data_IF_870720085512
#
_entry.id   IF_870720085512
#
_cell.length_a   1.000
_cell.length_b   1.000
_cell.length_c   1.000
_cell.angle_alpha   90.00
_cell.angle_beta   90.00
_cell.angle_gamma   90.00
#
_symmetry.space_group_name_H-M   'P 1'
#
loop_
_entity.id
_entity.type
_entity.pdbx_description
1 polymer ?
#
# COMPACT_ATOMS: atom_id res chain seq x y z
N UNK A 1 -3.78 15.34 10.48
CA UNK A 1 -2.67 14.61 11.50
C UNK A 1 -1.65 13.97 10.41
N UNK A 2 -0.40 14.62 10.95
CA UNK A 2 0.78 14.00 10.18
C UNK A 2 1.07 12.51 9.84
N UNK A 3 1.25 11.81 8.69
CA UNK A 3 1.71 10.69 8.77
C UNK A 3 2.94 10.83 8.97
N UNK A 4 3.25 10.17 10.43
CA UNK A 4 4.80 9.82 10.68
C UNK A 4 5.32 9.13 10.19
N UNK A 5 6.24 9.22 8.63
CA UNK A 5 6.66 8.14 7.85
C UNK A 5 7.79 8.22 8.52
N UNK A 6 8.30 7.53 9.44
CA UNK A 6 9.93 7.60 10.09
C UNK A 6 10.61 6.94 9.29
N UNK A 7 12.00 7.05 8.48
CA UNK A 7 12.80 6.67 7.89
C UNK A 7 13.96 5.91 8.73
N UNK A 8 14.62 5.25 8.52
CA UNK A 8 15.75 4.19 8.95
C UNK A 8 16.70 4.06 8.23
N UNK A 9 18.29 4.86 7.82
CA UNK A 9 18.17 4.12 7.54
C UNK A 9 19.42 3.62 8.50
N UNK A 10 19.85 2.15 8.38
CA UNK A 10 21.27 1.79 9.65
C UNK A 10 21.95 1.40 8.40
N UNK A 11 22.91 1.93 9.33
CA UNK A 11 24.48 1.37 8.03
C UNK A 11 25.14 0.50 8.78
N UNK A 12 25.68 -0.84 8.52
CA UNK A 12 26.46 -2.07 8.82
C UNK A 12 26.89 -2.94 8.40
N UNK A 13 28.26 -2.61 7.97
CA UNK A 13 28.59 -3.83 6.51
C UNK A 13 28.54 -5.66 6.96
N UNK A 14 28.09 -5.46 8.20
CA UNK A 14 28.46 -7.02 9.15
C UNK A 14 27.52 -7.45 9.50
N UNK A 15 26.30 -7.20 9.06
CA UNK A 15 24.74 -7.56 10.50
C UNK A 15 23.83 -8.66 9.47
N UNK A 16 23.57 -9.87 10.35
CA UNK A 16 22.74 -10.43 9.53
C UNK A 16 21.71 -10.11 8.92
N UNK A 17 20.64 -8.86 9.89
CA UNK A 17 19.87 -8.33 9.23
C UNK A 17 19.51 -7.14 9.51
N UNK A 18 18.73 -6.13 8.49
CA UNK A 18 18.77 -4.39 8.63
C UNK A 18 17.62 -4.35 8.38
N UNK A 19 16.92 -3.47 9.81
CA UNK A 19 15.80 -2.78 9.36
C UNK A 19 16.26 -1.31 8.54
N UNK A 20 15.20 -1.46 7.13
CA UNK A 20 15.57 -0.30 6.44
C UNK A 20 14.69 0.58 6.76
N UNK A 21 13.44 0.56 6.66
CA UNK A 21 12.15 1.19 7.14
C UNK A 21 11.13 0.56 8.41
N UNK A 22 10.64 1.58 8.93
CA UNK A 22 9.37 1.14 9.61
C UNK A 22 8.40 2.05 9.59
N UNK A 23 6.91 2.02 10.40
CA UNK A 23 6.36 3.46 10.41
C UNK A 23 5.07 2.51 10.70
N UNK A 24 4.09 3.68 11.17
CA UNK A 24 2.40 3.46 10.97
C UNK A 24 1.94 4.18 10.11
N UNK A 25 0.75 3.69 9.36
CA UNK A 25 0.13 4.65 8.23
C UNK A 25 -1.11 4.48 9.13
N UNK A 26 -1.51 5.78 8.67
CA UNK A 26 -2.81 5.99 9.41
C UNK A 26 -3.80 5.68 8.29
N UNK A 27 -5.11 5.71 8.48
CA UNK A 27 -6.49 5.50 7.87
C UNK A 27 -6.52 6.23 6.42
N UNK A 28 -5.92 5.95 5.23
CA UNK A 28 -6.20 6.87 4.50
C UNK A 28 -6.90 6.12 3.27
N UNK A 29 -8.06 6.05 2.64
CA UNK A 29 -9.35 5.68 1.95
C UNK A 29 -8.34 5.78 0.51
N UNK A 30 -7.96 6.50 0.35
CA UNK A 30 -7.11 6.26 -1.22
C UNK A 30 -5.44 5.97 -1.32
N UNK A 31 -5.02 5.38 0.11
CA UNK A 31 -3.51 4.68 0.21
C UNK A 31 -3.57 3.29 -0.92
N UNK A 32 -2.24 3.82 -1.99
CA UNK A 32 -2.03 2.72 -2.92
C UNK A 32 -0.59 2.46 -2.87
N UNK A 33 0.06 1.41 -2.80
CA UNK A 33 1.52 1.61 -3.17
C UNK A 33 1.76 0.39 -3.71
N UNK A 34 2.76 0.17 -4.81
CA UNK A 34 3.14 -0.67 -5.32
C UNK A 34 4.83 -1.13 -5.32
N UNK A 35 5.23 -2.33 -5.83
CA UNK A 35 6.49 -2.58 -5.74
C UNK A 35 6.83 -3.44 -7.17
N UNK A 36 7.56 -3.06 -7.71
CA UNK A 36 8.18 -4.27 -8.90
C UNK A 36 9.33 -4.42 -7.93
N UNK A 37 9.68 -6.02 -7.76
CA UNK A 37 10.54 -6.68 -7.08
C UNK A 37 11.26 -5.80 -6.26
N UNK A 38 10.59 -6.15 -4.82
CA UNK A 38 10.86 -5.32 -3.58
C UNK A 38 12.35 -5.96 -3.24
N UNK A 39 13.13 -4.67 -2.99
CA UNK A 39 14.29 -5.78 -2.34
C UNK A 39 14.28 -5.82 -0.69
N UNK A 40 13.22 -5.45 0.24
CA UNK A 40 12.94 -5.97 1.14
C UNK A 40 12.01 -7.18 1.31
N UNK A 41 11.98 -7.49 2.54
CA UNK A 41 10.58 -8.20 2.96
C UNK A 41 9.94 -7.29 3.25
N UNK A 42 8.58 -7.35 3.99
CA UNK A 42 7.97 -6.32 4.26
C UNK A 42 6.95 -7.06 5.05
N UNK A 43 7.05 -6.66 6.48
CA UNK A 43 6.27 -7.23 7.61
C UNK A 43 4.84 -6.18 7.78
N UNK A 44 3.83 -6.36 8.01
CA UNK A 44 2.85 -5.30 7.93
C UNK A 44 1.46 -6.43 9.36
N UNK A 45 1.21 -5.52 9.96
CA UNK A 45 -0.36 -5.90 10.84
C UNK A 45 -1.17 -5.19 10.81
N UNK A 46 -2.24 -5.13 10.11
CA UNK A 46 -3.41 -4.28 10.45
C UNK A 46 -3.98 -4.27 11.89
N UNK A 47 -4.19 -2.83 12.05
CA UNK A 47 -4.54 -2.51 13.31
C UNK A 47 -6.08 -2.29 13.17
N UNK A 48 -6.83 -1.71 12.54
CA UNK A 48 -7.91 -1.61 11.96
C UNK A 48 -8.58 -1.75 10.27
N UNK A 49 -9.89 -1.93 9.84
CA UNK A 49 -10.26 -1.83 8.82
C UNK A 49 -9.70 -2.73 7.55
N UNK A 50 -9.80 -2.68 6.68
CA UNK A 50 -9.73 -3.45 5.25
C UNK A 50 -8.68 -3.14 3.88
N UNK A 51 -8.00 -4.19 3.29
CA UNK A 51 -7.79 -3.96 2.21
C UNK A 51 -7.76 -4.92 1.45
N UNK A 52 -6.72 -5.02 0.45
CA UNK A 52 -6.66 -5.67 -0.64
C UNK A 52 -4.87 -5.98 -0.88
N UNK A 53 -4.35 -7.29 -1.25
CA UNK A 53 -2.87 -7.12 -1.55
C UNK A 53 -3.07 -8.16 -2.90
N UNK A 54 -2.73 -7.40 -4.00
CA UNK A 54 -1.87 -8.38 -5.39
C UNK A 54 -0.39 -8.44 -5.20
N UNK A 55 -0.15 -9.87 -4.97
CA UNK A 55 1.03 -10.67 -5.28
C UNK A 55 1.30 -11.74 -6.17
N UNK A 56 2.04 -11.48 -7.42
CA UNK A 56 2.47 -12.18 -8.41
C UNK A 56 0.61 -12.98 -9.19
N UNK A 57 0.04 -11.56 -9.22
CA UNK A 57 -1.03 -11.91 -10.02
C UNK A 57 -1.99 -12.63 -9.37
N UNK A 58 -2.00 -12.73 -7.66
CA UNK A 58 -2.87 -13.31 -6.60
C UNK A 58 -3.56 -12.55 -5.81
N UNK A 59 -4.31 -12.20 -5.55
CA UNK A 59 -5.31 -11.24 -4.66
C UNK A 59 -5.77 -11.99 -3.49
N UNK A 60 -5.27 -10.88 -2.13
CA UNK A 60 -5.56 -11.45 -1.09
C UNK A 60 -6.83 -10.51 -0.42
N UNK A 61 -7.59 -10.57 0.83
CA UNK A 61 -7.99 -9.73 1.16
C UNK A 61 -7.98 -9.83 2.41
N UNK A 62 -7.17 -8.41 2.89
CA UNK A 62 -6.94 -7.90 4.35
C UNK A 62 -7.67 -7.71 5.47
N UNK A 63 -7.37 -8.16 6.44
CA UNK A 63 -8.66 -7.32 7.27
C UNK A 63 -8.22 -7.03 8.96
N UNK A 64 -8.62 -6.10 10.02
CA UNK A 64 -8.12 -6.31 11.29
C UNK A 64 -7.85 -7.60 11.60
N UNK A 65 -6.43 -7.71 12.37
CA UNK A 65 -5.87 -8.34 13.07
C UNK A 65 -4.86 -9.66 12.27
N UNK A 66 -4.82 -9.25 10.08
CA UNK A 66 -4.15 -10.00 10.06
C UNK A 66 -2.92 -9.17 9.86
N UNK A 67 -1.25 -10.10 10.22
CA UNK A 67 -0.31 -10.15 10.06
C UNK A 67 -0.27 -10.62 8.63
N UNK A 68 0.98 -10.20 7.94
CA UNK A 68 1.32 -10.55 6.52
C UNK A 68 2.63 -9.95 6.40
N UNK A 69 3.70 -11.20 6.04
CA UNK A 69 4.96 -11.23 4.98
C UNK A 69 4.97 -11.26 3.46
N UNK A 70 5.28 -9.79 2.83
CA UNK A 70 5.59 -9.90 1.43
C UNK A 70 7.19 -10.12 1.34
N UNK A 71 7.48 -11.73 0.57
CA UNK A 71 8.41 -12.13 0.55
C UNK A 71 9.46 -11.17 -0.39
N UNK A 72 10.84 -10.67 -0.52
CA UNK A 72 11.70 -10.03 -1.00
C UNK A 72 11.82 -10.56 -2.61
N UNK A 73 12.15 -9.59 -3.51
CA UNK A 73 11.97 -10.27 -4.90
C UNK A 73 10.48 -10.24 -5.32
N UNK A 74 9.52 -10.09 -4.59
CA UNK A 74 7.95 -10.01 -5.23
C UNK A 74 7.76 -9.05 -5.92
N UNK A 75 6.84 -9.19 -6.80
CA UNK A 75 5.78 -8.06 -7.24
C UNK A 75 4.66 -7.80 -6.25
N UNK A 76 4.08 -6.53 -5.94
CA UNK A 76 3.02 -6.03 -5.34
C UNK A 76 2.54 -4.98 -4.96
N UNK A 77 1.15 -4.95 -5.06
CA UNK A 77 0.10 -3.71 -5.26
C UNK A 77 -0.65 -3.83 -3.59
N UNK A 78 -0.67 -2.96 -3.15
CA UNK A 78 -1.57 -2.89 -2.07
C UNK A 78 -2.65 -1.85 -2.34
N UNK A 79 -3.84 -2.46 -1.63
CA UNK A 79 -4.83 -1.01 -1.75
C UNK A 79 -5.69 -1.04 -0.85
N UNK A 80 -6.12 0.06 -0.31
CA UNK A 80 -6.96 0.26 0.97
C UNK A 80 -8.55 0.04 1.00
N UNK A 81 -9.82 -0.42 1.30
CA UNK A 81 -10.97 -0.23 1.20
C UNK A 81 -11.26 1.28 1.29
N UNK A 82 -12.37 1.94 0.84
CA UNK A 82 -12.61 3.24 0.65
C UNK A 82 -13.60 4.00 1.93
N UNK A 83 -14.53 2.59 2.20
CA UNK A 83 -15.15 2.90 3.11
C UNK A 83 -14.64 2.68 4.36
N UNK A 84 -13.89 1.64 4.75
CA UNK A 84 -13.31 0.99 5.47
C UNK A 84 -11.93 1.19 5.64
N UNK A 85 -10.85 2.14 5.33
CA UNK A 85 -9.41 2.27 5.28
C UNK A 85 -8.42 1.87 6.42
N UNK A 86 -7.80 0.86 6.27
CA UNK A 86 -7.13 0.34 7.13
C UNK A 86 -5.78 1.21 7.63
N UNK A 87 -5.42 1.01 9.09
CA UNK A 87 -4.11 1.79 10.02
C UNK A 87 -3.69 0.00 9.88
N UNK A 88 -2.47 0.76 9.87
CA UNK A 88 -1.33 -0.40 10.17
C UNK A 88 0.28 -0.05 10.52
N UNK A 89 0.64 -1.12 11.29
CA UNK A 89 2.24 -1.28 11.37
C UNK A 89 2.86 -1.77 10.60
N UNK A 90 3.83 -1.26 9.63
CA UNK A 90 4.95 -1.92 8.85
C UNK A 90 6.31 -1.76 8.61
N UNK A 91 7.23 -2.66 8.93
CA UNK A 91 8.66 -2.65 8.64
C UNK A 91 9.25 -3.46 7.26
N UNK A 92 10.26 -3.11 6.66
CA UNK A 92 11.01 -3.46 5.78
C UNK A 92 12.01 -3.99 6.10
N UNK A 93 12.30 -5.46 6.34
CA UNK A 93 13.46 -5.64 6.60
C UNK A 93 14.65 -6.24 5.85
N UNK A 94 15.60 -6.87 5.64
CA UNK A 94 16.63 -7.59 4.91
C UNK A 94 18.00 -8.45 5.29
N UNK A 95 18.02 -9.31 4.90
CA UNK A 95 19.79 -9.95 5.64
C UNK A 95 19.14 -11.49 5.57
N UNK A 96 20.49 -11.89 5.79
CA UNK A 96 20.44 -13.88 5.59
C UNK A 96 19.91 -14.33 6.89
N UNK A 97 19.61 -13.75 7.92
CA UNK A 97 18.89 -14.12 8.84
C UNK A 97 17.69 -13.99 8.54
N UNK A 98 17.11 -13.00 8.07
CA UNK A 98 15.14 -12.65 7.50
C UNK A 98 15.20 -14.16 6.15
N UNK A 99 16.39 -14.09 5.41
CA UNK A 99 15.85 -15.25 4.38
C UNK A 99 15.87 -16.50 5.00
N UNK A 100 17.22 -16.82 5.93
CA UNK A 100 16.82 -18.08 6.33
C UNK A 100 15.83 -18.55 7.50
N UNK A 101 15.08 -17.83 8.39
CA UNK A 101 13.86 -17.85 8.98
C UNK A 101 12.59 -18.31 7.98
N UNK A 102 12.72 -16.97 6.95
CA UNK A 102 11.65 -16.97 5.67
C UNK A 102 11.42 -18.27 5.14
N UNK A 103 12.72 -18.98 5.00
CA UNK A 103 12.93 -20.41 3.94
C UNK A 103 12.72 -21.48 5.28
N UNK A 104 13.18 -21.45 6.25
CA UNK A 104 12.46 -22.63 7.52
C UNK A 104 11.23 -22.38 7.83
N UNK A 105 10.69 -21.45 7.69
CA UNK A 105 9.38 -21.29 8.25
C UNK A 105 8.11 -21.60 7.19
N UNK A 106 8.43 -21.11 6.19
CA UNK A 106 7.85 -20.41 4.59
C UNK A 106 8.13 -20.72 3.86
N UNK A 107 8.89 -21.37 3.52
CA UNK A 107 9.21 -21.97 2.44
C UNK A 107 8.07 -22.37 1.24
N UNK A 108 8.99 -21.99 -0.41
CA UNK A 108 6.83 -21.93 -0.91
C UNK A 108 6.06 -20.72 -1.04
N UNK A 109 5.84 -20.02 -0.12
CA UNK A 109 4.81 -19.50 0.59
C UNK A 109 5.42 -18.16 -0.86
N UNK A 110 3.80 -17.51 -1.62
CA UNK A 110 4.20 -16.33 -2.25
C UNK A 110 3.54 -15.09 -1.08
N UNK A 111 3.20 -15.36 -0.10
CA UNK A 111 2.86 -14.24 1.13
C UNK A 111 2.61 -15.50 2.18
N UNK A 112 3.25 -14.88 3.67
CA UNK A 112 2.36 -15.37 4.85
C UNK A 112 1.70 -14.42 5.14
N UNK A 113 0.18 -15.18 5.24
CA UNK A 113 -0.44 -14.53 6.30
C UNK A 113 -1.16 -15.24 7.63
N UNK A 114 -0.64 -14.02 9.12
CA UNK A 114 -1.14 -14.88 10.08
C UNK A 114 -2.41 -13.93 10.70
N UNK A 115 -3.65 -14.64 11.84
CA UNK A 115 -4.48 -14.37 12.32
C UNK A 115 -3.77 -14.22 13.92
N UNK A 116 -3.19 -13.20 14.58
CA UNK A 116 -3.01 -12.98 15.85
C UNK A 116 -2.93 -11.86 16.09
N UNK A 117 -2.64 -11.74 17.48
CA UNK A 117 -1.95 -9.91 17.82
C UNK A 117 -0.82 -9.94 17.64
N UNK A 118 -0.33 -9.24 16.55
CA UNK A 118 1.00 -8.74 16.42
C UNK A 118 1.41 -7.42 16.69
N UNK A 119 0.96 -6.61 17.61
CA UNK A 119 0.83 -5.61 18.04
C UNK A 119 2.15 -5.50 18.92
N UNK A 120 2.43 -5.76 19.79
CA UNK A 120 3.39 -5.63 21.18
C UNK A 120 4.92 -5.74 20.29
N UNK A 121 5.11 -6.75 19.39
CA UNK A 121 6.11 -6.92 18.43
C UNK A 121 6.66 -5.48 17.60
N UNK A 122 5.63 -5.01 16.76
CA UNK A 122 5.32 -3.79 16.32
C UNK A 122 5.86 -2.56 17.19
N UNK A 123 4.95 -2.19 18.24
CA UNK A 123 5.45 -1.71 19.29
C UNK A 123 6.49 -1.42 19.67
N UNK A 124 7.34 -2.44 19.95
CA UNK A 124 8.74 -2.79 20.49
C UNK A 124 9.93 -2.19 19.37
N UNK A 125 9.32 -3.10 17.90
CA UNK A 125 10.23 -2.05 17.16
C UNK A 125 10.39 -0.76 16.90
N UNK A 126 8.92 -0.55 16.89
CA UNK A 126 8.95 1.02 16.80
C UNK A 126 9.22 1.57 18.01
N UNK A 127 9.44 1.50 19.19
CA UNK A 127 9.50 2.50 20.44
C UNK A 127 10.72 3.12 20.77
N UNK A 128 12.05 2.09 19.91
CA UNK A 128 13.48 3.14 19.72
C UNK A 128 13.88 3.95 18.95
N UNK A 129 12.74 5.11 19.40
CA UNK A 129 12.94 6.33 18.17
C UNK A 129 12.54 7.73 19.04
N UNK A 130 13.31 7.76 19.86
CA UNK A 130 13.38 9.03 20.30
C UNK A 130 15.13 9.76 20.48
N UNK A 131 15.65 10.38 19.26
CA UNK A 131 16.67 11.31 19.20
C UNK A 131 18.03 10.98 18.88
N UNK A 132 18.15 10.62 17.47
CA UNK A 132 19.92 10.52 17.34
C UNK A 132 20.12 9.87 17.11
N UNK A 133 20.98 9.66 15.56
CA UNK A 133 22.03 8.49 15.56
C UNK A 133 22.68 7.60 16.00
N UNK A 134 22.85 6.22 15.78
CA UNK A 134 23.26 5.31 16.40
C UNK A 134 22.60 4.92 17.59
N UNK A 135 20.86 4.03 17.25
CA UNK A 135 20.85 3.34 18.47
C UNK A 135 21.57 1.98 18.62
N UNK A 136 22.60 1.61 19.10
CA UNK A 136 22.81 0.86 20.16
C UNK A 136 22.10 0.23 20.69
N UNK A 137 20.69 -0.30 20.81
CA UNK A 137 20.26 -1.45 21.41
C UNK A 137 20.98 -2.79 21.39
N UNK A 138 20.87 -3.51 22.79
CA UNK A 138 20.81 -4.29 22.98
C UNK A 138 21.13 -5.05 22.33
N UNK A 139 22.01 -5.69 21.21
CA UNK A 139 22.09 -6.34 20.09
C UNK A 139 21.27 -7.64 19.85
N UNK A 140 21.51 -8.18 21.31
CA UNK A 140 20.77 -9.37 21.30
C UNK A 140 19.17 -9.18 21.32
N UNK A 141 18.33 -8.79 21.39
CA UNK A 141 16.86 -8.38 21.97
C UNK A 141 16.22 -8.36 20.39
N UNK A 142 16.70 -7.76 19.58
CA UNK A 142 16.02 -7.77 17.67
C UNK A 142 16.42 -8.74 16.99
N UNK A 143 17.10 -10.03 17.25
CA UNK A 143 17.08 -11.34 16.39
C UNK A 143 15.99 -12.09 17.23
N UNK A 144 16.18 -12.12 18.77
CA UNK A 144 15.15 -13.31 19.10
C UNK A 144 13.91 -12.25 18.88
N UNK A 145 13.57 -11.03 19.04
CA UNK A 145 11.85 -10.34 18.38
C UNK A 145 11.56 -10.78 17.10
N UNK A 146 12.85 -10.64 16.24
CA UNK A 146 12.10 -11.19 14.86
C UNK A 146 12.46 -12.64 14.55
N UNK A 147 12.80 -13.37 15.15
CA UNK A 147 12.32 -14.96 15.38
C UNK A 147 11.62 -15.38 16.04
N UNK A 148 10.92 -14.36 17.22
CA UNK A 148 9.47 -14.65 17.54
C UNK A 148 7.87 -14.20 17.07
N UNK A 149 8.59 -13.43 15.93
CA UNK A 149 7.49 -12.82 14.77
C UNK A 149 7.27 -13.85 13.85
N UNK A 150 8.54 -15.03 13.05
CA UNK A 150 8.32 -15.85 12.58
C UNK A 150 7.49 -17.01 13.34
N UNK A 151 7.87 -17.32 14.33
CA UNK A 151 7.39 -18.21 15.38
C UNK A 151 5.54 -18.37 15.66
N UNK A 152 5.37 -16.83 16.03
CA UNK A 152 4.31 -16.75 15.91
C UNK A 152 3.26 -16.63 14.87
N UNK A 153 3.67 -15.79 13.72
CA UNK A 153 3.08 -16.14 12.40
C UNK A 153 3.20 -17.99 11.79
N UNK A 154 3.98 -18.85 12.13
CA UNK A 154 3.84 -19.80 11.91
C UNK A 154 2.81 -20.64 12.22
N UNK A 155 2.89 -20.48 14.00
CA UNK A 155 2.31 -21.01 14.30
C UNK A 155 0.37 -20.35 14.34
N UNK A 156 0.39 -19.61 13.77
CA UNK A 156 -1.37 -18.97 13.55
C UNK A 156 -1.27 -18.92 11.86
N UNK A 157 -0.82 -19.62 11.25
CA UNK A 157 -1.16 -19.59 9.76
C UNK A 157 -2.67 -19.29 9.52
N UNK A 158 -2.70 -17.90 8.46
CA UNK A 158 -4.14 -18.07 8.14
C UNK A 158 -4.08 -18.52 6.93
N UNK A 159 -5.15 -19.17 5.74
CA UNK A 159 -5.14 -19.42 4.75
C UNK A 159 -6.22 -18.86 3.87
N UNK A 160 -6.15 -17.29 3.72
CA UNK A 160 -7.24 -16.79 2.88
C UNK A 160 -7.17 -16.93 1.94
N UNK A 161 -8.62 -17.25 1.78
CA UNK A 161 -9.48 -17.47 -0.32
C UNK A 161 -8.52 -15.96 -0.34
N UNK A 162 -7.39 -17.08 -1.71
CA UNK A 162 -7.24 -16.19 -2.83
C UNK A 162 -7.74 -16.03 -3.92
N UNK A 163 -8.27 -14.86 -4.38
CA UNK A 163 -8.98 -15.40 -5.71
C UNK A 163 -8.02 -15.13 -7.31
N UNK A 164 -7.76 -16.35 -7.93
CA UNK A 164 -6.98 -15.97 -8.76
C UNK A 164 -7.75 -15.01 -9.67
N UNK A 165 -7.01 -14.40 -9.99
CA UNK A 165 -7.51 -12.96 -10.60
C UNK A 165 -7.94 -13.50 -12.02
N UNK A 166 -7.74 -14.61 -12.46
CA UNK A 166 -8.82 -15.50 -13.75
C UNK A 166 -10.15 -15.85 -13.01
N UNK A 167 -10.66 -16.08 -11.83
CA UNK A 167 -11.60 -16.40 -11.16
C UNK A 167 -12.47 -15.39 -11.04
N UNK A 168 -12.42 -14.36 -10.43
CA UNK A 168 -12.86 -12.80 -10.24
C UNK A 168 -13.33 -12.44 -11.41
N UNK A 169 -13.17 -12.81 -12.70
CA UNK A 169 -13.77 -12.03 -14.20
C UNK A 169 -15.20 -11.66 -13.95
N UNK A 170 -15.35 -10.24 -14.35
CA UNK A 170 -16.48 -9.61 -14.47
C UNK A 170 -17.03 -9.15 -12.91
N UNK A 171 -16.06 -8.89 -11.53
CA UNK A 171 -16.43 -8.45 -10.41
C UNK A 171 -16.39 -7.07 -10.21
N UNK A 172 -17.22 -6.13 -9.77
CA UNK A 172 -17.25 -5.15 -9.30
C UNK A 172 -15.97 -4.20 -9.09
N UNK A 173 -15.09 -5.31 -7.89
CA UNK A 173 -14.13 -5.11 -6.99
C UNK A 173 -12.83 -5.51 -8.21
N UNK A 174 -12.52 -6.33 -8.57
CA UNK A 174 -11.71 -6.29 -10.10
C UNK A 174 -11.76 -5.66 -10.91
N UNK A 175 -12.41 -4.92 -11.51
CA UNK A 175 -12.77 -3.44 -11.97
C UNK A 175 -12.38 -2.11 -11.36
N UNK A 176 -12.87 -1.70 -9.90
CA UNK A 176 -11.92 -1.35 -9.32
C UNK A 176 -10.29 -1.73 -9.15
N UNK A 177 -9.97 -2.81 -8.68
CA UNK A 177 -8.55 -3.20 -8.76
C UNK A 177 -7.75 -2.33 -9.68
N UNK A 178 -8.65 -3.14 -11.38
CA UNK A 178 -8.04 -2.87 -12.45
C UNK A 178 -8.13 -1.40 -12.60
N UNK A 179 -8.49 -0.32 -12.05
CA UNK A 179 -8.77 1.31 -12.18
C UNK A 179 -7.47 1.65 -11.61
N UNK A 180 -7.68 1.56 -10.09
CA UNK A 180 -6.78 1.47 -9.14
C UNK A 180 -5.29 1.49 -9.70
N UNK A 181 -5.07 0.18 -9.83
CA UNK A 181 -3.47 -0.31 -10.55
C UNK A 181 -2.51 0.47 -11.77
N UNK A 182 -4.03 1.32 -12.35
CA UNK A 182 -3.76 1.98 -14.18
C UNK A 182 -3.71 3.06 -13.80
N UNK A 183 -3.88 3.81 -12.66
CA UNK A 183 -4.09 4.96 -12.05
C UNK A 183 -3.70 5.88 -13.39
N UNK A 184 -1.87 5.69 -13.16
CA UNK A 184 -1.03 6.38 -14.50
C UNK A 184 -1.46 6.77 -15.73
N UNK A 185 -2.01 5.87 -16.33
CA UNK A 185 -2.53 6.15 -17.01
C UNK A 185 -4.20 6.62 -17.95
N UNK A 186 -4.15 6.83 -18.94
CA UNK A 186 -5.68 7.37 -19.19
C UNK A 186 -6.55 6.47 -19.06
N UNK A 187 -7.56 6.31 -18.70
CA UNK A 187 -8.25 5.42 -18.30
C UNK A 187 -8.91 5.14 -19.63
N UNK A 188 -9.26 3.85 -19.83
CA UNK A 188 -9.56 3.29 -21.26
C UNK A 188 -10.73 1.87 -20.78
N UNK A 189 -12.29 2.32 -20.94
CA UNK A 189 -12.98 1.29 -20.69
C UNK A 189 -12.61 0.22 -22.09
N UNK A 190 -12.37 0.54 -23.20
CA UNK A 190 -12.21 -0.82 -24.07
C UNK A 190 -11.09 -1.35 -23.87
N UNK A 191 -9.89 -1.09 -23.07
CA UNK A 191 -8.69 -1.96 -22.19
C UNK A 191 -9.54 -2.85 -21.33
N UNK A 192 -9.97 -2.47 -20.51
CA UNK A 192 -11.59 -2.90 -19.74
C UNK A 192 -11.96 -4.34 -20.41
N UNK A 193 -12.73 -3.79 -21.38
CA UNK A 193 -13.67 -4.49 -21.54
C UNK A 193 -12.22 -5.82 -22.04
N UNK A 194 -11.41 -5.41 -23.20
CA UNK A 194 -10.18 -6.67 -23.76
C UNK A 194 -10.21 -7.40 -22.85
N UNK A 195 -9.31 -6.85 -21.36
CA UNK A 195 -8.87 -7.36 -20.35
C UNK A 195 -10.27 -8.66 -19.93
N UNK A 196 -11.24 -7.76 -19.82
CA UNK A 196 -12.37 -9.14 -18.49
C UNK A 196 -13.37 -9.83 -19.55
N UNK A 197 -13.31 -9.62 -21.04
CA UNK A 197 -13.29 -10.57 -21.83
C UNK A 197 -15.40 -10.29 -21.75
N UNK A 198 -15.45 -8.52 -21.16
CA UNK A 198 -16.83 -8.44 -21.39
C UNK A 198 -17.10 -6.96 -22.21
N UNK A 199 -18.59 -6.94 -22.44
CA UNK A 199 -18.97 -5.90 -23.09
C UNK A 199 -18.90 -4.35 -21.90
N UNK A 200 -18.54 -3.17 -22.70
CA UNK A 200 -18.36 -2.12 -22.21
C UNK A 200 -19.91 -1.62 -21.06
N UNK A 201 -20.56 -1.76 -21.84
CA UNK A 201 -22.22 -1.97 -20.58
C UNK A 201 -21.92 -2.79 -19.70
N UNK A 202 -21.89 -3.92 -19.72
CA UNK A 202 -21.70 -4.83 -18.65
C UNK A 202 -21.29 -4.83 -17.68
N UNK A 203 -20.11 -3.91 -18.30
CA UNK A 203 -18.56 -3.54 -16.94
C UNK A 203 -19.31 -2.30 -16.05
N UNK A 204 -19.92 -1.07 -17.00
CA UNK A 204 -20.52 -0.16 -16.51
C UNK A 204 -21.43 -0.54 -15.50
N UNK A 205 -22.22 -1.61 -15.83
CA UNK A 205 -23.77 -1.68 -15.07
C UNK A 205 -23.12 -2.54 -13.91
N UNK A 206 -22.44 -3.45 -14.19
CA UNK A 206 -21.76 -4.08 -12.79
C UNK A 206 -21.03 -3.22 -11.81
N UNK A 207 -20.43 -2.07 -12.35
CA UNK A 207 -19.53 -1.33 -11.45
C UNK A 207 -20.46 -0.18 -10.77
N UNK A 208 -21.61 0.36 -11.86
CA UNK A 208 -23.06 1.50 -10.79
C UNK A 208 -23.26 0.30 -10.02
N UNK A 209 -24.00 -1.08 -10.09
CA UNK A 209 -24.32 -1.31 -9.25
C UNK A 209 -24.16 -1.52 -7.65
N UNK A 210 -22.66 -2.01 -7.86
CA UNK A 210 -22.09 -1.68 -6.79
C UNK A 210 -21.31 -0.61 -6.09
N UNK A 211 -20.93 0.29 -6.90
CA UNK A 211 -20.77 1.40 -6.51
C UNK A 211 -20.96 2.83 -6.79
N UNK A 212 -22.09 2.85 -7.41
CA UNK A 212 -22.99 3.50 -7.48
C UNK A 212 -22.58 5.04 -8.84
N UNK A 213 -21.57 4.91 -9.46
CA UNK A 213 -21.13 5.73 -9.94
C UNK A 213 -20.50 4.44 -11.52
N UNK A 214 -19.90 5.55 -12.35
CA UNK A 214 -19.80 4.52 -13.57
C UNK A 214 -17.82 4.78 -13.20
N UNK A 215 -16.99 3.42 -13.82
CA UNK A 215 -15.66 3.31 -13.71
C UNK A 215 -15.05 4.65 -13.82
N UNK A 216 -15.61 5.35 -15.19
CA UNK A 216 -14.60 6.44 -15.64
C UNK A 216 -14.79 7.68 -14.46
N UNK A 217 -15.68 7.46 -13.73
CA UNK A 217 -15.96 8.68 -12.68
C UNK A 217 -14.87 8.31 -11.59
N UNK A 218 -15.54 7.10 -11.32
CA UNK A 218 -13.96 6.49 -10.07
C UNK A 218 -12.77 6.67 -10.44
N UNK A 219 -12.77 6.46 -11.87
CA UNK A 219 -10.70 6.40 -12.14
C UNK A 219 -10.31 8.30 -11.75
N UNK A 220 -11.31 9.26 -12.75
CA UNK A 220 -11.16 10.71 -12.29
C UNK A 220 -11.08 10.91 -10.31
N UNK A 221 -11.83 10.68 -9.99
CA UNK A 221 -12.50 10.59 -8.67
C UNK A 221 -11.09 10.35 -7.56
N UNK A 222 -10.23 9.39 -8.07
CA UNK A 222 -9.54 8.45 -7.59
C UNK A 222 -7.87 8.74 -8.00
N UNK A 223 -7.65 9.43 -9.17
CA UNK A 223 -6.83 10.17 -9.19
C UNK A 223 -6.50 11.32 -8.91
N UNK A 224 -7.94 12.29 -8.38
CA UNK A 224 -7.66 13.17 -8.31
C UNK A 224 -7.50 13.40 -6.45
N UNK A 225 -7.69 12.77 -6.16
CA UNK A 225 -7.37 11.86 -4.63
C UNK A 225 -5.78 11.74 -4.58
N UNK A 226 -5.32 11.45 -5.13
CA UNK A 226 -3.51 10.96 -5.46
C UNK A 226 -3.09 11.93 -5.54
N UNK A 227 -3.94 13.03 -6.61
CA UNK A 227 -3.01 14.77 -7.04
C UNK A 227 -3.11 15.15 -5.68
N UNK A 228 -3.90 15.60 -4.83
CA UNK A 228 -3.98 15.91 -3.53
C UNK A 228 -3.01 15.56 -2.78
N UNK A 229 -2.86 14.27 -2.69
CA UNK A 229 -1.71 13.76 -1.87
C UNK A 229 -0.22 14.43 -1.49
N UNK A 230 -0.49 14.19 -3.90
CA UNK A 230 1.43 14.54 -4.20
C UNK A 230 1.39 16.32 -4.07
N UNK A 231 0.30 16.88 -4.47
CA UNK A 231 0.33 18.65 -4.32
C UNK A 231 0.84 19.02 -2.80
N UNK A 232 0.10 18.07 -1.82
CA UNK A 232 0.10 18.81 -0.18
C UNK A 232 2.11 18.00 0.11
N UNK A 233 2.41 16.97 -0.71
CA UNK A 233 3.48 16.62 -0.07
C UNK A 233 4.71 17.19 -1.13
N UNK A 234 4.53 18.86 -1.82
CA UNK A 234 5.31 19.34 -2.58
C UNK A 234 5.23 19.61 -3.76
N UNK A 235 4.98 18.15 -4.45
CA UNK A 235 4.98 17.75 -5.91
C UNK A 235 4.27 19.05 -6.94
N UNK A 236 5.00 19.34 -7.84
CA UNK A 236 4.68 20.34 -8.72
C UNK A 236 3.22 20.11 -9.54
N UNK A 237 2.48 21.18 -9.80
CA UNK A 237 1.28 20.72 -10.17
C UNK A 237 1.37 19.96 -12.03
N UNK A 238 2.89 20.57 -12.78
CA UNK A 238 2.86 19.69 -14.07
C UNK A 238 3.33 18.55 -13.92
N UNK A 239 4.43 18.45 -12.51
CA UNK A 239 4.84 16.98 -12.27
C UNK A 239 3.59 16.11 -11.71
N UNK A 240 2.68 16.16 -11.00
CA UNK A 240 1.47 15.79 -10.28
C UNK A 240 0.48 15.50 -12.09
N UNK A 241 0.33 16.78 -12.61
CA UNK A 241 -0.71 16.10 -13.66
C UNK A 241 0.08 14.85 -15.10
N UNK A 242 1.10 15.49 -15.11
CA UNK A 242 2.14 14.39 -15.99
C UNK A 242 2.31 13.02 -15.30
N UNK A 243 2.42 12.46 -13.89
CA UNK A 243 2.59 11.01 -13.29
C UNK A 243 1.11 10.26 -13.47
N UNK A 244 -0.52 11.29 -13.65
CA UNK A 244 -1.15 10.88 -13.58
C UNK A 244 -2.21 10.60 -15.02
N UNK A 245 -1.15 10.62 -15.50
CA UNK A 245 -1.20 10.81 -17.16
C UNK A 245 -2.47 11.67 -17.46
N UNK A 246 -2.46 12.99 -17.33
CA UNK A 246 -3.29 13.82 -18.00
C UNK A 246 -2.79 14.53 -19.02
N UNK A 247 -3.36 15.07 -19.91
CA UNK A 247 -2.55 15.03 -21.35
C UNK A 247 -2.15 16.85 -21.29
N UNK A 248 -2.65 17.75 -20.78
CA UNK A 248 -2.28 18.96 -19.66
C UNK A 248 -2.73 19.55 -18.87
N UNK A 249 -1.84 20.36 -18.26
CA UNK A 249 -1.68 20.73 -16.47
C UNK A 249 -3.44 21.97 -16.92
N UNK A 250 -3.67 22.54 -18.24
CA UNK A 250 -4.60 23.34 -17.92
C UNK A 250 -6.29 22.52 -18.05
N UNK A 251 -6.26 21.27 -18.40
CA UNK A 251 -7.31 20.03 -18.29
C UNK A 251 -7.56 19.65 -16.93
N UNK A 252 -6.16 18.96 -15.91
CA UNK A 252 -6.31 18.84 -15.10
C UNK A 252 -6.47 19.78 -13.54
N UNK A 253 -5.85 20.68 -14.00
CA UNK A 253 -5.95 21.76 -13.19
C UNK A 253 -7.46 22.18 -12.87
N UNK A 254 -8.44 21.96 -14.62
CA UNK A 254 -9.79 22.39 -14.68
C UNK A 254 -10.71 21.22 -13.54
N UNK A 255 -10.28 19.87 -14.14
CA UNK A 255 -11.08 18.79 -13.30
C UNK A 255 -10.58 18.78 -12.03
N UNK A 256 -9.66 19.04 -11.62
CA UNK A 256 -9.40 19.09 -10.33
C UNK A 256 -10.28 20.36 -9.73
N UNK A 257 -10.22 21.45 -9.99
CA UNK A 257 -10.93 22.68 -9.28
C UNK A 257 -12.52 21.89 -9.49
N UNK A 258 -13.10 21.24 -10.45
CA UNK A 258 -14.55 21.05 -10.38
C UNK A 258 -14.41 19.90 -9.69
N UNK A 259 -14.22 18.87 -9.15
CA UNK A 259 -14.57 17.98 -8.04
C UNK A 259 -13.80 18.74 -6.38
N UNK A 260 -12.27 18.72 -6.23
CA UNK A 260 -12.33 19.41 -5.18
C UNK A 260 -12.30 21.06 -4.50
N UNK A 261 -13.13 21.38 -5.13
CA UNK A 261 -13.65 22.99 -4.89
C UNK A 261 -12.00 23.91 -4.91
N UNK A 262 -11.16 23.43 -4.88
CA UNK A 262 -9.88 24.39 -5.02
C UNK A 262 -9.00 23.99 -6.40
N UNK A 263 -7.94 24.66 -6.15
CA UNK A 263 -6.92 24.74 -7.37
C UNK A 263 -5.95 23.82 -7.11
N UNK A 264 -4.99 23.21 -8.01
CA UNK A 264 -4.20 22.71 -7.37
C UNK A 264 -3.38 23.17 -6.70
N UNK A 265 -3.00 24.08 -6.97
CA UNK A 265 -1.58 25.83 -6.24
C UNK A 265 -2.52 26.19 -4.91
N UNK A 266 -3.87 26.06 -4.91
CA UNK A 266 -4.05 26.71 -3.56
C UNK A 266 -3.50 25.27 -2.77
N UNK A 267 -3.75 24.05 -2.57
CA UNK A 267 -3.56 23.00 -2.20
C UNK A 267 -2.07 23.19 -1.73
N UNK A 268 -0.82 23.17 -2.73
CA UNK A 268 0.31 23.55 -2.84
C UNK A 268 0.63 24.63 -1.64
N UNK A 269 -0.10 25.57 -1.54
CA UNK A 269 0.38 27.07 -0.74
C UNK A 269 -0.02 26.78 0.59
N UNK A 270 -1.42 25.85 0.74
CA UNK A 270 -1.68 25.92 2.37
C UNK A 270 -0.50 24.90 3.16
N UNK A 271 0.45 24.37 2.44
CA UNK A 271 1.02 23.53 3.40
C UNK A 271 2.37 23.84 3.44
N UNK A 272 3.03 25.24 2.27
CA UNK A 272 3.94 25.79 2.94
C UNK A 272 4.03 26.59 3.85
N UNK A 273 2.56 27.53 4.21
CA UNK A 273 2.58 28.36 5.29
C UNK A 273 2.34 27.54 6.31
N UNK A 274 1.89 26.26 6.61
CA UNK A 274 1.69 25.20 7.97
C UNK A 274 3.31 24.42 7.99
N UNK A 275 4.02 25.11 7.23
CA UNK A 275 5.81 24.62 7.47
C UNK A 275 6.65 25.65 8.26
N UNK A 276 6.04 27.02 7.68
CA UNK A 276 6.97 28.04 8.22
C UNK A 276 6.12 28.34 9.60
N UNK A 277 5.04 28.50 10.07
CA UNK A 277 4.85 28.54 11.63
C UNK A 277 4.96 27.59 12.38
#
# INVERSE_FOLDING_TARGET
MEQEIVYHKTISDNRTYTIAMSGITDKNPYFYNSQTKSKYYIFEFLLSGQGTINIDNKTYFLKKNDFYIVPANSNYEYFTEVDDPYQRYWVCMEGTLIDGLYNTYFKEKNIVIANADFSPYFKELLKKKKKSDIILTDEHDIPLLIHEIFLTAANNLSFPEYFNSKSVKGSASAFKNYICSNFSRPFSLQEMSNKFCMSKNQIINVFKKEYHITPQLFSTLYKLDMAEEMLKRGTSVKETSKYLGYSTDKYFSSIFKKYKNKSPSQVKKHNNDAVNN
#
